data_IF_714156947369
#
_entry.id   IF_714156947369
#
_cell.length_a   1.000
_cell.length_b   1.000
_cell.length_c   1.000
_cell.angle_alpha   90.00
_cell.angle_beta   90.00
_cell.angle_gamma   90.00
#
_symmetry.space_group_name_H-M   'P 1'
#
loop_
_entity.id
_entity.type
_entity.pdbx_description
1 polymer ?
#
# COMPACT_ATOMS: atom_id res chain seq x y z
N UNK A 1 7.67 3.02 12.10
CA UNK A 1 7.71 2.28 10.41
C UNK A 1 9.03 1.97 9.72
N UNK A 2 8.28 0.30 9.49
CA UNK A 2 9.44 0.14 8.60
C UNK A 2 10.01 0.58 7.24
N UNK A 3 11.05 0.66 6.81
CA UNK A 3 11.19 1.46 5.62
C UNK A 3 10.56 0.93 4.40
N UNK A 4 9.96 -0.40 4.87
CA UNK A 4 9.63 -1.13 3.66
C UNK A 4 7.85 -0.72 3.47
N UNK A 5 7.07 -0.63 4.75
CA UNK A 5 5.59 0.26 4.48
C UNK A 5 5.69 0.76 4.22
N UNK A 6 7.06 2.05 4.37
CA UNK A 6 6.85 3.34 3.06
C UNK A 6 6.84 3.33 1.52
N UNK A 7 7.59 2.39 1.33
CA UNK A 7 7.79 1.60 -0.21
C UNK A 7 6.42 1.36 -0.62
N UNK A 8 6.25 0.30 0.00
CA UNK A 8 4.92 -0.72 0.03
C UNK A 8 3.48 0.81 -0.69
N UNK A 9 3.04 1.76 0.40
CA UNK A 9 2.50 2.91 0.77
C UNK A 9 2.81 3.49 -0.54
N UNK A 10 3.54 4.19 -1.04
CA UNK A 10 4.33 4.99 -1.68
C UNK A 10 3.57 4.08 -3.55
N UNK A 11 4.54 2.80 -3.90
CA UNK A 11 3.55 1.88 -4.44
C UNK A 11 2.08 1.92 -4.80
N UNK A 12 1.70 2.06 -3.59
CA UNK A 12 0.37 1.95 -3.60
C UNK A 12 -0.63 3.17 -3.78
N UNK A 13 -0.10 4.41 -4.00
CA UNK A 13 -0.38 5.66 -3.85
C UNK A 13 -0.49 5.42 -5.40
N UNK A 14 1.12 5.53 -6.16
CA UNK A 14 1.01 5.31 -7.87
C UNK A 14 0.25 5.06 -8.27
N UNK A 15 -0.18 3.58 -7.90
CA UNK A 15 -1.35 2.73 -8.67
C UNK A 15 -2.60 3.56 -8.68
N UNK A 16 -2.79 3.88 -7.16
CA UNK A 16 -4.32 4.16 -7.57
C UNK A 16 -4.41 6.22 -7.98
N UNK A 17 -3.40 6.55 -8.40
CA UNK A 17 -3.37 7.62 -9.00
C UNK A 17 -3.49 7.40 -10.66
N UNK A 18 -2.40 6.22 -10.58
CA UNK A 18 -2.43 5.56 -12.47
C UNK A 18 -3.96 5.39 -12.34
N UNK A 19 -4.81 4.60 -11.51
CA UNK A 19 -6.40 4.03 -12.13
C UNK A 19 -7.54 5.05 -11.74
N UNK A 20 -6.67 6.29 -11.16
CA UNK A 20 -8.26 7.37 -11.23
C UNK A 20 -7.80 8.28 -12.27
N UNK A 21 -6.39 8.69 -13.25
CA UNK A 21 -5.98 9.41 -13.77
C UNK A 21 -5.73 8.17 -15.23
N UNK A 22 -5.37 7.46 -15.34
CA UNK A 22 -5.06 6.36 -16.42
C UNK A 22 -6.41 6.25 -17.49
N UNK A 23 -6.06 6.26 -18.72
CA UNK A 23 -7.11 5.84 -19.80
C UNK A 23 -7.50 4.39 -19.63
N UNK A 24 -8.59 4.07 -18.81
CA UNK A 24 -9.46 2.96 -19.09
C UNK A 24 -8.78 1.64 -19.70
N UNK A 25 -8.72 2.31 -21.49
CA UNK A 25 -8.53 1.01 -22.22
C UNK A 25 -7.02 0.96 -22.48
N UNK A 26 -6.16 1.20 -21.70
CA UNK A 26 -4.65 1.10 -21.30
C UNK A 26 -4.38 -1.05 -21.89
N UNK A 27 -3.65 -1.34 -22.36
CA UNK A 27 -3.68 -2.88 -21.99
C UNK A 27 -3.25 -3.09 -20.76
N UNK A 28 -2.31 -1.83 -20.00
CA UNK A 28 -1.89 -2.13 -18.34
C UNK A 28 -2.96 -2.16 -17.74
N UNK A 29 -4.24 -1.42 -17.98
CA UNK A 29 -5.30 -1.06 -16.87
C UNK A 29 -5.62 -2.11 -16.28
N UNK A 30 -5.70 -3.64 -16.15
CA UNK A 30 -5.68 -4.43 -15.52
C UNK A 30 -4.63 -4.90 -14.42
N UNK A 31 -3.05 -5.03 -14.89
CA UNK A 31 -2.39 -5.08 -14.31
C UNK A 31 -2.02 -3.92 -13.16
N UNK A 32 -2.55 -2.80 -13.52
CA UNK A 32 -2.34 -1.52 -12.53
C UNK A 32 -3.47 -1.71 -11.34
N UNK A 33 -5.14 -2.15 -11.46
CA UNK A 33 -5.73 -2.47 -10.62
C UNK A 33 -5.72 -3.81 -9.97
N UNK A 34 -4.74 -4.64 -10.02
CA UNK A 34 -4.52 -5.96 -9.38
C UNK A 34 -3.34 -5.65 -8.79
N UNK A 35 -2.14 -4.54 -9.00
CA UNK A 35 -1.27 -4.12 -8.31
C UNK A 35 -1.45 -2.84 -6.94
N UNK A 36 -2.64 -2.54 -7.84
CA UNK A 36 -3.55 -1.17 -6.35
C UNK A 36 -3.67 -2.48 -5.26
N UNK A 37 -4.65 -3.45 -5.56
CA UNK A 37 -5.08 -4.31 -4.38
C UNK A 37 -4.30 -5.34 -3.87
N UNK A 38 -2.92 -5.74 -4.52
CA UNK A 38 -2.24 -6.03 -3.82
C UNK A 38 -0.96 -5.36 -3.33
N UNK A 39 -0.78 -4.28 -3.25
CA UNK A 39 0.12 -3.47 -2.50
C UNK A 39 -0.57 -2.56 -1.59
N UNK A 40 -2.14 -2.38 -1.74
CA UNK A 40 -2.49 -1.91 -0.67
C UNK A 40 -2.57 -3.24 -0.07
N UNK A 41 -3.24 -4.18 -0.11
CA UNK A 41 -2.96 -5.18 1.53
C UNK A 41 -1.74 -5.64 1.90
N UNK A 42 -0.88 -5.51 1.22
CA UNK A 42 1.03 -5.53 1.57
C UNK A 42 0.86 -3.89 2.71
N UNK A 43 0.88 -2.61 1.90
CA UNK A 43 0.85 -1.62 2.51
C UNK A 43 -0.16 -1.85 4.16
N UNK A 44 -1.71 -2.43 4.10
CA UNK A 44 -2.25 -2.16 5.51
C UNK A 44 -1.75 -3.10 6.33
N UNK A 45 -1.23 -4.33 6.23
CA UNK A 45 -0.52 -5.45 7.04
C UNK A 45 0.84 -4.78 7.24
N UNK A 46 1.44 -4.24 6.81
CA UNK A 46 2.95 -3.33 7.27
C UNK A 46 2.47 -2.36 8.09
N UNK A 47 1.03 -1.62 8.11
CA UNK A 47 0.83 -0.58 9.04
C UNK A 47 0.27 -1.32 10.33
N UNK A 48 -0.44 -2.79 10.16
CA UNK A 48 -1.16 -3.26 11.62
C UNK A 48 0.30 -4.19 12.10
N UNK A 49 1.29 -4.18 11.39
CA UNK A 49 2.01 -5.08 11.94
C UNK A 49 3.12 -3.94 12.83
N UNK A 50 2.66 -3.01 11.81
CA UNK A 50 4.00 -2.26 12.42
C UNK A 50 3.31 -0.94 13.97
N UNK A 51 2.05 -1.35 13.66
CA UNK A 51 0.71 -1.03 15.39
C UNK A 51 1.18 -1.91 16.25
N UNK A 52 1.52 -3.21 16.11
CA UNK A 52 1.82 -3.85 16.75
C UNK A 52 3.10 -4.18 17.54
N UNK A 53 4.25 -3.46 16.70
CA UNK A 53 5.55 -3.32 17.73
C UNK A 53 5.49 -1.72 18.76
N UNK A 54 4.12 -1.08 18.55
CA UNK A 54 3.95 -0.31 19.69
C UNK A 54 2.96 -0.96 20.15
N UNK A 55 3.12 -2.25 21.22
CA UNK A 55 2.78 -1.91 22.78
C UNK A 55 3.32 -0.77 23.42
N UNK A 56 2.31 -0.35 24.06
CA UNK A 56 3.02 1.04 24.94
C UNK A 56 4.00 0.57 26.05
N UNK A 57 4.74 1.31 25.98
CA UNK A 57 6.25 0.88 26.91
C UNK A 57 5.64 1.53 28.22
N UNK A 58 4.43 2.00 28.22
CA UNK A 58 4.17 2.91 29.70
C UNK A 58 3.17 1.98 30.47
N UNK A 59 2.19 1.31 30.03
CA UNK A 59 2.01 0.18 30.86
C UNK A 59 2.42 -0.79 31.26
N UNK A 60 3.83 -1.55 30.90
CA UNK A 60 4.78 -1.74 31.16
C UNK A 60 6.16 -1.50 32.14
#
# INVERSE_FOLDING_TARGET
MSRLGFSFLALTIACAVLTLLGPEQAAWSGLVKFGLGLFGVLSFVSMVMGRRIKFDPVLR
#
